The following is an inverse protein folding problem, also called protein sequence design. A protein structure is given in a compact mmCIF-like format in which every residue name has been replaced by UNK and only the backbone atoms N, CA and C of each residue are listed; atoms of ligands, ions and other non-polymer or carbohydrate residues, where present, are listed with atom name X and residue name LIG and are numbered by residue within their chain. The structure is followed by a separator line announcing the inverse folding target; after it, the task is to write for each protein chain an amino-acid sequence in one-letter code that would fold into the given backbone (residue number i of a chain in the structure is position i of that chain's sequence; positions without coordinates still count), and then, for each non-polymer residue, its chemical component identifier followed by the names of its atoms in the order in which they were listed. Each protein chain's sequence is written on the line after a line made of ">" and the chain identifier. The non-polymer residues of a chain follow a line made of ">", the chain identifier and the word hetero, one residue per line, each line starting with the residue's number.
data_IF_636594881654
#
_entry.id   IF_636594881654
#
_cell.length_a   1.000
_cell.length_b   1.000
_cell.length_c   1.000
_cell.angle_alpha   90.00
_cell.angle_beta   90.00
_cell.angle_gamma   90.00
#
_symmetry.space_group_name_H-M   'P 1'
#
loop_
_entity.id
_entity.type
_entity.pdbx_description
1 polymer ?
#
# COMPACT_ATOMS: atom_id res chain seq x y z
N UNK A 1 -12.81 -9.15 3.41
CA UNK A 1 -12.32 -9.31 5.18
C UNK A 1 -11.84 -7.91 5.39
N UNK A 2 -11.29 -6.70 4.59
CA UNK A 2 -10.97 -5.54 5.55
C UNK A 2 -12.13 -5.16 5.98
N UNK A 3 -13.49 -4.68 5.05
CA UNK A 3 -15.00 -4.12 5.60
C UNK A 3 -15.13 -4.95 6.89
N UNK A 4 -14.99 -6.23 7.42
CA UNK A 4 -15.65 -6.92 7.95
C UNK A 4 -14.61 -6.92 9.54
N UNK A 5 -13.50 -6.73 9.11
CA UNK A 5 -12.49 -6.33 10.34
C UNK A 5 -12.41 -4.78 10.86
N UNK A 6 -13.10 -3.83 9.66
CA UNK A 6 -13.11 -2.36 10.41
C UNK A 6 -14.34 -1.77 11.19
N UNK A 7 -15.46 -3.22 10.98
CA UNK A 7 -16.59 -3.11 12.00
C UNK A 7 -16.34 -3.93 12.78
N UNK A 8 -15.75 -5.00 12.57
CA UNK A 8 -16.13 -5.76 13.83
C UNK A 8 -14.85 -6.09 14.76
N UNK A 9 -13.33 -5.49 14.27
CA UNK A 9 -12.13 -5.74 14.52
C UNK A 9 -11.67 -4.81 15.68
N UNK A 10 -10.28 -4.31 15.85
CA UNK A 10 -9.84 -3.02 16.02
C UNK A 10 -8.31 -2.36 15.30
N UNK A 11 -9.26 -2.11 14.04
CA UNK A 11 -8.06 -1.49 13.53
C UNK A 11 -7.60 -0.01 13.73
N UNK A 12 -7.73 0.21 15.19
CA UNK A 12 -7.36 1.76 15.49
C UNK A 12 -6.34 1.28 16.24
N UNK A 13 -5.52 -0.12 16.71
CA UNK A 13 -4.75 -1.05 17.56
C UNK A 13 -3.70 -0.81 16.41
N UNK A 14 -4.20 -1.26 15.24
CA UNK A 14 -3.38 -1.74 13.86
C UNK A 14 -2.08 -1.37 13.56
N UNK A 15 -0.69 -1.66 14.20
CA UNK A 15 0.49 -1.04 13.44
C UNK A 15 1.44 -1.90 12.04
N UNK A 16 0.61 -2.36 11.42
CA UNK A 16 1.25 -3.09 10.13
C UNK A 16 0.26 -3.99 9.67
N UNK A 17 0.21 -3.75 8.20
CA UNK A 17 -0.86 -4.67 7.70
C UNK A 17 0.08 -5.00 6.49
N UNK A 18 -0.45 -5.90 5.96
CA UNK A 18 0.18 -7.55 5.19
C UNK A 18 -0.93 -7.64 4.39
N UNK A 19 -1.06 -7.51 2.80
CA UNK A 19 -1.91 -7.53 1.81
C UNK A 19 -1.88 -8.65 0.80
N UNK A 20 0.07 -8.92 0.49
CA UNK A 20 0.61 -9.43 -0.29
C UNK A 20 -0.05 -10.55 -0.55
N UNK A 21 -0.17 -10.50 -1.84
CA UNK A 21 -1.27 -11.23 -3.16
C UNK A 21 -2.45 -11.47 -3.08
N UNK A 22 -3.04 -10.50 -2.05
CA UNK A 22 -4.96 -10.60 -2.39
C UNK A 22 -5.03 -10.66 -3.52
N UNK A 23 -5.02 -10.85 -4.51
CA UNK A 23 -5.75 -10.83 -5.89
C UNK A 23 -7.44 -10.31 -5.59
N UNK A 24 -7.83 -10.55 -4.57
CA UNK A 24 -9.55 -10.09 -4.75
C UNK A 24 -9.76 -9.27 -3.95
N UNK A 25 -8.95 -8.02 -3.60
CA UNK A 25 -8.73 -6.91 -2.85
C UNK A 25 -9.30 -5.79 -3.68
N UNK A 26 -10.35 -5.14 -3.02
CA UNK A 26 -11.03 -4.23 -3.33
C UNK A 26 -10.02 -2.68 -3.56
N UNK A 27 -9.85 -1.66 -4.34
CA UNK A 27 -8.92 -0.47 -3.80
C UNK A 27 -9.70 0.65 -3.72
N UNK A 28 -11.17 0.19 -3.70
CA UNK A 28 -11.82 1.53 -3.02
C UNK A 28 -12.14 1.17 -1.56
N UNK A 29 -11.65 -0.29 -0.98
CA UNK A 29 -12.08 -0.86 0.13
C UNK A 29 -11.13 -0.69 0.76
N UNK A 30 -9.99 -1.03 -0.13
CA UNK A 30 -8.74 -0.70 0.37
C UNK A 30 -8.31 0.83 0.79
N UNK A 31 -8.26 1.88 -0.22
CA UNK A 31 -8.22 3.33 -0.01
C UNK A 31 -9.19 3.83 1.28
N UNK A 32 -10.73 3.33 1.30
CA UNK A 32 -11.18 3.54 3.05
C UNK A 32 -10.60 3.50 3.65
N UNK A 33 -9.99 1.93 4.39
CA UNK A 33 -9.31 1.69 5.37
C UNK A 33 -7.68 2.58 5.08
N UNK A 34 -6.86 2.61 4.09
CA UNK A 34 -5.71 3.56 4.53
C UNK A 34 -5.98 5.29 4.91
N UNK A 35 -7.26 5.64 4.21
CA UNK A 35 -7.89 7.11 4.41
C UNK A 35 -8.20 7.18 6.32
N UNK A 36 -8.75 6.19 6.68
CA UNK A 36 -9.15 6.06 8.47
C UNK A 36 -8.17 5.26 9.04
N UNK A 37 -7.31 4.42 9.16
CA UNK A 37 -6.29 4.15 10.02
C UNK A 37 -4.67 4.12 9.66
N UNK A 38 -4.55 4.94 7.99
CA UNK A 38 -3.21 4.77 7.09
C UNK A 38 -1.96 5.67 9.14
N UNK A 39 -2.39 6.54 9.61
CA UNK A 39 -2.00 7.28 10.59
C UNK A 39 -1.70 6.60 11.69
N UNK A 40 -1.94 5.36 11.96
CA UNK A 40 -1.36 4.36 12.99
C UNK A 40 -0.46 3.54 12.23
N UNK A 41 -0.13 3.01 11.00
CA UNK A 41 0.20 1.68 10.42
C UNK A 41 1.83 2.80 10.47
N UNK A 42 2.68 1.42 10.87
CA UNK A 42 4.11 1.87 10.37
C UNK A 42 4.85 1.02 9.69
N UNK A 43 4.09 0.03 9.51
CA UNK A 43 4.31 -0.98 8.28
C UNK A 43 3.49 -1.37 7.26
N UNK A 44 3.56 -1.35 5.83
CA UNK A 44 2.13 -1.19 4.78
C UNK A 44 3.06 -2.39 3.48
N UNK A 45 2.80 -3.68 3.63
CA UNK A 45 2.91 -4.48 2.27
C UNK A 45 1.68 -4.97 1.53
N UNK A 46 1.49 -4.31 0.39
CA UNK A 46 1.48 -4.74 -0.96
C UNK A 46 1.15 -5.39 -2.22
N UNK A 47 2.29 -5.91 -1.96
CA UNK A 47 3.18 -6.43 -2.87
C UNK A 47 2.58 -7.88 -4.00
N UNK A 48 2.28 -7.96 -5.04
CA UNK A 48 1.55 -9.02 -5.59
C UNK A 48 0.18 -8.70 -6.04
N UNK A 49 -0.26 -7.35 -5.85
CA UNK A 49 -1.88 -7.05 -6.32
C UNK A 49 -1.92 -6.50 -7.37
N UNK A 50 -1.96 -7.06 -8.45
CA UNK A 50 -2.18 -6.40 -9.82
C UNK A 50 -2.97 -5.25 -10.04
N UNK A 51 -4.05 -4.88 -8.82
CA UNK A 51 -4.87 -3.87 -9.07
C UNK A 51 -4.59 -2.86 -8.06
N UNK A 52 -3.66 -2.82 -7.47
CA UNK A 52 -2.79 -1.88 -6.85
C UNK A 52 -1.63 -0.84 -8.06
N UNK A 53 -2.75 0.49 -8.11
CA UNK A 53 -1.58 1.15 -9.28
C UNK A 53 -0.90 2.23 -8.17
N UNK A 54 0.02 3.04 -9.03
CA UNK A 54 0.86 4.01 -8.44
C UNK A 54 0.20 5.35 -8.00
N UNK A 55 -1.25 5.54 -8.95
CA UNK A 55 -2.25 6.51 -8.96
C UNK A 55 -3.21 5.96 -7.23
N UNK A 56 -3.22 4.81 -7.04
CA UNK A 56 -3.92 4.23 -5.56
C UNK A 56 -2.74 4.69 -4.70
N UNK A 57 -1.99 4.47 -4.59
CA UNK A 57 -0.94 4.72 -3.64
C UNK A 57 -0.48 6.41 -3.45
N UNK A 58 0.12 7.21 -4.65
CA UNK A 58 -0.20 8.36 -4.58
C UNK A 58 -1.30 9.31 -3.57
N UNK A 59 -2.51 8.99 -4.07
CA UNK A 59 -3.35 9.43 -3.54
C UNK A 59 -3.74 8.93 -1.69
N UNK A 60 -3.02 7.94 -1.66
CA UNK A 60 -3.18 7.78 -0.27
C UNK A 60 -1.86 7.98 0.79
N UNK A 61 -0.46 8.04 0.65
CA UNK A 61 0.40 8.37 0.97
C UNK A 61 0.49 9.57 2.10
N UNK A 62 -0.41 10.74 1.95
CA UNK A 62 -0.35 11.49 2.77
C UNK A 62 -1.14 11.36 4.37
N UNK A 63 -1.72 9.76 4.16
CA UNK A 63 -2.30 9.26 5.50
C UNK A 63 -0.86 8.30 6.23
N UNK A 64 -0.23 7.75 5.48
CA UNK A 64 0.76 7.26 6.17
C UNK A 64 2.03 7.80 6.79
N UNK A 65 1.69 8.87 7.47
CA UNK A 65 2.67 9.84 8.08
C UNK A 65 3.77 8.79 9.06
N UNK A 66 3.47 8.10 9.04
CA UNK A 66 4.05 7.14 10.33
C UNK A 66 4.98 5.89 9.99
N UNK A 67 4.89 5.38 8.76
CA UNK A 67 5.18 4.82 7.88
C UNK A 67 6.81 4.49 8.17
N UNK A 68 7.23 3.11 8.14
CA UNK A 68 8.81 2.88 8.42
C UNK A 68 9.03 2.14 7.43
N UNK A 69 7.81 1.12 6.95
CA UNK A 69 8.40 0.42 5.84
C UNK A 69 7.28 0.07 4.99
N UNK A 70 7.79 0.16 3.52
CA UNK A 70 6.93 -0.14 3.11
C UNK A 70 7.33 -1.03 2.01
N UNK A 71 6.40 -2.22 1.51
CA UNK A 71 6.47 -2.76 0.33
C UNK A 71 5.47 -2.91 -1.13
N UNK A 72 6.08 -3.11 -1.99
CA UNK A 72 5.50 -2.71 -3.27
C UNK A 72 5.95 -3.94 -4.46
N UNK A 73 5.21 -3.72 -5.03
CA UNK A 73 5.61 -4.56 -6.38
C UNK A 73 4.52 -5.63 -6.86
N UNK A 74 5.14 -6.58 -7.45
CA UNK A 74 4.94 -7.71 -8.43
C UNK A 74 6.16 -8.60 -8.18
N UNK A 75 5.55 -9.75 -8.39
CA UNK A 75 6.54 -11.04 -8.27
C UNK A 75 7.01 -11.10 -9.43
N UNK A 76 8.17 -11.29 -9.90
CA UNK A 76 8.80 -12.19 -11.26
C UNK A 76 8.05 -12.45 -12.03
N UNK A 77 7.40 -12.40 -13.32
CA UNK A 77 7.24 -13.08 -14.30
C UNK A 77 5.15 -12.77 -14.47
N UNK A 78 5.28 -11.81 -13.31
CA UNK A 78 3.72 -11.36 -13.35
C UNK A 78 3.72 -9.93 -13.82
N UNK A 79 4.42 -9.34 -14.10
CA UNK A 79 4.47 -8.10 -14.87
C UNK A 79 3.55 -7.97 -15.91
N UNK A 80 3.52 -8.98 -17.06
CA UNK A 80 2.41 -8.77 -17.83
C UNK A 80 0.96 -8.81 -17.65
N UNK A 81 0.68 -8.73 -15.97
CA UNK A 81 -0.80 -8.70 -15.13
C UNK A 81 -1.16 -7.05 -14.74
N UNK A 82 0.03 -6.52 -15.13
CA UNK A 82 0.27 -5.16 -14.83
C UNK A 82 -0.02 -4.50 -16.36
N UNK A 83 -1.36 -3.92 -16.10
CA UNK A 83 -1.88 -2.98 -17.29
C UNK A 83 -1.17 -1.71 -17.86
N UNK A 84 -0.72 -0.98 -16.83
CA UNK A 84 -0.42 0.23 -16.91
C UNK A 84 1.27 0.49 -15.99
N UNK A 85 1.66 1.42 -17.22
CA UNK A 85 3.17 1.74 -16.93
C UNK A 85 2.70 1.96 -15.35
N UNK A 86 3.81 1.51 -14.46
CA UNK A 86 4.32 2.08 -13.47
C UNK A 86 4.94 3.19 -13.16
N UNK A 87 4.93 4.44 -12.91
CA UNK A 87 5.72 6.00 -12.84
C UNK A 87 6.85 6.08 -11.49
N UNK A 88 8.29 4.98 -11.52
CA UNK A 88 8.41 5.02 -10.12
C UNK A 88 9.27 6.40 -9.86
N UNK A 89 9.44 6.72 -10.89
CA UNK A 89 10.12 8.19 -10.33
C UNK A 89 8.81 9.24 -9.64
N UNK A 90 7.81 9.33 -9.95
CA UNK A 90 6.63 10.09 -9.58
C UNK A 90 6.52 9.12 -7.83
N UNK A 91 6.29 8.04 -7.99
CA UNK A 91 6.03 7.62 -6.83
C UNK A 91 6.91 7.84 -5.71
N UNK A 92 8.44 7.58 -5.88
CA UNK A 92 9.39 8.44 -5.50
C UNK A 92 9.36 9.34 -4.55
N UNK A 93 9.36 10.31 -5.32
CA UNK A 93 9.35 11.67 -5.02
C UNK A 93 7.53 11.77 -3.88
N UNK A 94 6.63 11.58 -4.15
CA UNK A 94 5.46 11.62 -3.34
C UNK A 94 5.63 10.38 -2.34
N UNK A 95 6.42 9.23 -2.02
CA UNK A 95 6.75 8.69 -0.79
C UNK A 95 8.35 9.57 -0.04
N UNK A 96 9.41 10.02 -0.61
CA UNK A 96 10.03 11.03 0.18
C UNK A 96 9.22 12.30 0.67
N UNK A 97 8.11 12.42 0.10
CA UNK A 97 7.46 14.50 0.51
C UNK A 97 6.31 13.48 1.66
N UNK A 98 5.97 12.13 1.63
CA UNK A 98 4.67 11.93 3.06
C UNK A 98 5.58 11.28 3.68
N UNK A 99 6.12 10.07 3.46
CA UNK A 99 6.56 9.28 4.61
C UNK A 99 8.23 9.51 4.67
N UNK A 100 8.26 10.81 5.74
CA UNK A 100 9.56 11.22 6.53
C UNK A 100 10.66 10.37 7.65
N UNK A 101 9.84 9.19 8.14
CA UNK A 101 9.90 8.18 8.89
C UNK A 101 10.28 7.00 8.17
N UNK A 102 10.55 6.78 7.30
CA UNK A 102 10.57 5.39 6.44
C UNK A 102 12.08 5.06 6.55
N UNK A 103 11.97 3.96 6.85
CA UNK A 103 13.19 3.25 7.07
C UNK A 103 14.13 1.58 6.23
N UNK A 104 12.86 1.27 5.68
CA UNK A 104 12.70 0.10 4.72
C UNK A 104 11.72 0.51 3.75
N UNK A 105 12.19 0.54 2.18
CA UNK A 105 11.48 0.83 1.23
C UNK A 105 12.16 -0.71 0.22
N UNK A 106 10.49 -1.78 -0.04
CA UNK A 106 10.86 -2.78 -0.93
C UNK A 106 10.19 -2.18 -2.34
N UNK A 107 11.17 -2.45 -3.35
CA UNK A 107 10.14 -2.22 -4.44
C UNK A 107 10.53 -3.24 -5.76
N UNK A 108 9.67 -4.24 -6.11
CA UNK A 108 9.74 -4.96 -6.92
C UNK A 108 8.83 -5.46 -8.27
N UNK A 109 9.33 -4.72 -9.04
CA UNK A 109 8.61 -5.46 -10.94
C UNK A 109 9.41 -5.76 -11.64
N UNK A 110 10.58 -6.32 -11.72
CA UNK A 110 11.31 -7.68 -12.78
C UNK A 110 10.59 -8.29 -13.04
#
# INVERSE_FOLDING_TARGET
>A
VLLNYMENGNPSELIALDLSRCDNLSTEVLSLFLKKYGQNLRGLILSGIPQVTDSLLVSNLPTLKNLRILGLGMAEGCCAKIQQKILVDQLIDSIAANCSYLERLDLSWD
#
